data_IF_775305877427
#
_entry.id   IF_775305877427
#
_cell.length_a   1.000
_cell.length_b   1.000
_cell.length_c   1.000
_cell.angle_alpha   90.00
_cell.angle_beta   90.00
_cell.angle_gamma   90.00
#
_symmetry.space_group_name_H-M   'P 1'
#
loop_
_entity.id
_entity.type
_entity.pdbx_description
1 polymer ?
#
# COMPACT_ATOMS: atom_id res chain seq x y z
N UNK A 1 8.70 -9.18 -24.02
CA UNK A 1 9.22 -8.29 -23.15
C UNK A 1 9.77 -9.60 -21.83
N UNK A 2 11.41 -9.54 -22.01
CA UNK A 2 11.68 -10.47 -20.53
C UNK A 2 11.10 -9.77 -19.61
N UNK A 3 10.49 -10.71 -18.62
CA UNK A 3 10.15 -10.51 -17.15
C UNK A 3 11.88 -10.73 -16.80
N UNK A 4 12.28 -9.49 -16.15
CA UNK A 4 13.47 -9.88 -15.36
C UNK A 4 13.21 -10.41 -13.69
N UNK A 5 13.69 -11.86 -13.87
CA UNK A 5 13.55 -12.74 -12.85
C UNK A 5 14.64 -11.89 -11.70
N UNK A 6 13.82 -11.50 -10.99
CA UNK A 6 14.90 -10.78 -9.52
C UNK A 6 15.04 -11.80 -8.90
N UNK A 7 16.34 -12.49 -9.12
CA UNK A 7 16.51 -13.48 -7.72
C UNK A 7 16.78 -13.16 -6.55
N UNK A 8 15.79 -13.46 -5.75
CA UNK A 8 15.68 -13.10 -4.43
C UNK A 8 16.99 -14.15 -3.46
N UNK A 9 17.08 -13.18 -2.14
CA UNK A 9 18.39 -14.12 -1.90
C UNK A 9 17.39 -14.93 -0.95
N UNK A 10 18.29 -16.27 -0.81
CA UNK A 10 17.78 -17.72 -0.22
C UNK A 10 17.09 -17.90 1.20
N UNK A 11 16.95 -16.51 2.05
CA UNK A 11 15.65 -16.89 2.81
C UNK A 11 14.48 -16.12 2.84
N UNK A 12 14.91 -15.32 1.22
CA UNK A 12 13.18 -14.93 0.72
C UNK A 12 12.64 -15.52 -0.52
N UNK A 13 13.38 -16.56 -1.01
CA UNK A 13 12.79 -17.33 -1.80
C UNK A 13 11.75 -18.54 -1.30
N UNK A 14 11.85 -18.64 -0.17
CA UNK A 14 11.55 -19.72 0.35
C UNK A 14 10.10 -19.47 1.48
N UNK A 15 9.43 -18.05 1.40
CA UNK A 15 8.95 -18.45 2.65
C UNK A 15 7.82 -17.29 2.85
N UNK A 16 7.41 -16.24 1.67
CA UNK A 16 7.02 -15.08 1.76
C UNK A 16 5.91 -15.18 0.10
N UNK A 17 4.72 -15.20 -0.30
CA UNK A 17 3.98 -14.31 -1.04
C UNK A 17 3.99 -12.97 -0.56
N UNK A 18 4.50 -11.92 -1.42
CA UNK A 18 4.17 -10.79 -1.43
C UNK A 18 2.92 -10.04 -0.92
N UNK A 19 1.60 -10.36 0.18
CA UNK A 19 0.90 -10.16 0.61
C UNK A 19 0.95 -8.54 0.39
N UNK A 20 -0.44 -7.81 -0.19
CA UNK A 20 -0.81 -6.43 0.49
C UNK A 20 -2.10 -7.09 0.35
N UNK A 21 -2.55 -5.54 1.66
CA UNK A 21 -4.12 -5.52 1.51
C UNK A 21 -4.74 -4.52 0.75
N UNK A 22 -5.45 -5.15 -0.06
CA UNK A 22 -6.13 -4.50 -1.06
C UNK A 22 -7.55 -3.63 -0.55
N UNK A 23 -8.19 -2.82 -1.37
CA UNK A 23 -9.25 -2.46 -1.18
C UNK A 23 -10.23 -2.21 -2.39
N UNK A 24 -11.21 -2.83 -3.00
CA UNK A 24 -11.54 -3.52 -3.76
C UNK A 24 -13.14 -2.31 -4.60
N UNK A 25 -13.03 -2.23 -6.03
CA UNK A 25 -14.25 -1.26 -6.62
C UNK A 25 -15.88 -1.23 -6.01
N UNK A 26 -15.64 -2.98 -5.39
CA UNK A 26 -17.01 -2.77 -4.30
C UNK A 26 -16.72 -2.87 -2.95
N UNK A 27 -15.69 -1.74 -2.59
CA UNK A 27 -15.61 -1.24 -1.37
C UNK A 27 -15.27 -2.68 -0.20
N UNK A 28 -14.76 -3.63 -0.41
CA UNK A 28 -13.89 -4.47 0.27
C UNK A 28 -13.37 -4.30 0.24
N UNK A 29 -12.33 -4.97 1.76
CA UNK A 29 -10.94 -5.49 1.98
C UNK A 29 -10.53 -6.83 1.52
N UNK A 30 -10.09 -6.83 0.90
CA UNK A 30 -8.98 -8.33 0.90
C UNK A 30 -7.24 -8.63 0.95
N UNK A 31 -6.55 -9.57 0.95
CA UNK A 31 -5.65 -9.68 1.11
C UNK A 31 -5.43 -10.26 -0.14
N UNK A 32 -4.76 -9.81 -0.74
CA UNK A 32 -4.02 -10.70 -2.01
C UNK A 32 -2.67 -10.51 -2.63
N UNK A 33 -2.03 -11.32 -3.42
CA UNK A 33 -0.60 -11.28 -4.01
C UNK A 33 0.08 -9.92 -4.77
N UNK A 34 1.04 -9.25 -4.36
CA UNK A 34 1.58 -8.54 -4.86
C UNK A 34 2.81 -8.22 -5.88
N UNK A 35 2.98 -7.79 -6.70
CA UNK A 35 3.87 -7.71 -7.32
C UNK A 35 5.60 -7.29 -6.93
N UNK A 36 6.35 -8.26 -7.28
CA UNK A 36 7.66 -8.41 -6.53
C UNK A 36 8.58 -7.27 -7.00
N UNK A 37 8.85 -6.72 -7.87
CA UNK A 37 10.00 -5.84 -8.42
C UNK A 37 9.60 -5.41 -9.80
N UNK A 38 10.05 -3.91 -10.22
CA UNK A 38 10.79 -3.65 -11.54
C UNK A 38 11.74 -3.31 -12.04
N UNK A 39 12.36 -3.19 -13.00
CA UNK A 39 13.37 -2.59 -13.39
C UNK A 39 13.82 -1.35 -12.67
N UNK A 40 15.01 -0.99 -12.28
CA UNK A 40 14.98 0.46 -11.71
C UNK A 40 14.28 0.44 -10.29
N UNK A 41 13.85 -0.40 -9.80
CA UNK A 41 13.29 -0.25 -8.45
C UNK A 41 14.35 -1.09 -7.49
N UNK A 42 13.68 -0.66 -6.13
CA UNK A 42 13.91 -1.31 -4.96
C UNK A 42 13.08 -2.00 -4.55
N UNK A 43 13.54 -3.51 -3.96
CA UNK A 43 12.47 -4.41 -3.00
C UNK A 43 12.79 -4.10 -1.82
N UNK A 44 11.70 -3.35 -0.88
CA UNK A 44 11.78 -3.15 0.71
C UNK A 44 11.17 -4.34 1.30
N UNK A 45 11.08 -5.56 2.65
CA UNK A 45 10.91 -5.57 3.69
C UNK A 45 9.93 -4.75 4.20
N UNK A 46 8.96 -4.31 4.39
CA UNK A 46 8.15 -3.63 4.94
C UNK A 46 7.80 -3.81 6.27
N UNK A 47 8.65 -3.37 7.20
CA UNK A 47 8.82 -3.44 8.57
C UNK A 47 7.36 -3.24 9.31
N UNK A 48 7.05 -1.83 8.71
CA UNK A 48 6.04 -1.27 9.67
C UNK A 48 5.19 -0.37 7.84
N UNK A 49 4.25 -0.16 8.45
CA UNK A 49 2.96 0.81 7.89
C UNK A 49 2.28 1.88 8.42
N UNK A 50 2.43 3.28 8.54
CA UNK A 50 1.48 3.63 9.38
C UNK A 50 0.03 3.63 8.81
N UNK A 51 -1.13 4.26 9.56
CA UNK A 51 -2.70 4.13 8.81
C UNK A 51 -2.72 5.75 9.17
N UNK A 52 -3.02 6.57 8.62
CA UNK A 52 -3.04 8.22 8.67
C UNK A 52 -4.16 8.48 8.83
N UNK A 53 -4.85 9.61 10.18
CA UNK A 53 -6.12 9.60 10.61
C UNK A 53 -6.10 10.73 11.12
N UNK A 54 -6.36 12.20 9.99
CA UNK A 54 -6.77 13.22 11.11
C UNK A 54 -7.66 13.58 12.04
N UNK A 55 -7.99 14.44 12.73
CA UNK A 55 -9.07 14.85 13.58
C UNK A 55 -10.04 15.95 13.25
N UNK A 56 -11.11 16.33 12.42
CA UNK A 56 -11.29 17.53 11.74
C UNK A 56 -12.41 17.97 12.66
N UNK A 57 -12.27 18.55 13.91
CA UNK A 57 -13.59 19.55 15.08
C UNK A 57 -14.26 20.15 14.26
N UNK A 58 -15.63 20.22 13.65
CA UNK A 58 -16.39 20.88 13.46
C UNK A 58 -17.75 21.15 13.86
N UNK A 59 -18.61 22.32 13.50
CA UNK A 59 -20.01 22.45 14.34
C UNK A 59 -20.59 21.13 13.42
N UNK A 60 -21.53 20.08 13.67
CA UNK A 60 -22.21 19.30 13.13
C UNK A 60 -23.63 20.21 12.90
N UNK A 61 -23.79 20.09 11.12
CA UNK A 61 -24.73 20.18 10.72
C UNK A 61 -25.04 19.37 9.42
N UNK A 62 -25.77 18.10 9.56
CA UNK A 62 -27.37 17.38 8.65
C UNK A 62 -27.50 15.99 9.49
N UNK A 63 -27.96 15.82 9.64
CA UNK A 63 -29.11 14.27 10.11
C UNK A 63 -28.80 12.95 10.04
N UNK A 64 -27.23 12.83 9.81
CA UNK A 64 -26.59 11.68 9.74
C UNK A 64 -25.19 11.30 10.97
N UNK A 65 -25.93 11.24 12.79
CA UNK A 65 -24.64 11.87 13.73
C UNK A 65 -24.20 10.84 13.75
N UNK A 66 -23.21 9.79 12.92
CA UNK A 66 -21.91 9.54 13.76
C UNK A 66 -20.81 8.58 12.27
N UNK A 67 -21.22 9.68 10.90
CA UNK A 67 -20.14 8.54 10.09
C UNK A 67 -19.18 9.73 9.09
N UNK A 68 -19.54 11.13 9.75
CA UNK A 68 -18.23 12.24 9.35
C UNK A 68 -17.39 12.73 10.27
N UNK A 69 -17.27 11.38 11.21
CA UNK A 69 -15.79 11.60 12.28
C UNK A 69 -14.50 10.85 11.19
N UNK A 70 -13.54 11.84 11.04
CA UNK A 70 -12.12 11.84 10.60
C UNK A 70 -11.85 10.42 10.03
N UNK A 71 -11.63 10.18 8.82
CA UNK A 71 -11.60 8.77 8.34
C UNK A 71 -10.22 8.99 7.44
N UNK A 72 -9.18 8.23 8.00
CA UNK A 72 -7.89 8.44 7.04
C UNK A 72 -8.35 8.15 5.30
N UNK A 73 -6.92 8.47 4.63
CA UNK A 73 -7.20 7.92 3.17
C UNK A 73 -7.46 6.42 2.95
N UNK A 74 -6.85 5.71 3.90
CA UNK A 74 -7.01 4.12 3.73
C UNK A 74 -8.60 4.09 3.81
N UNK A 75 -9.50 4.70 5.22
CA UNK A 75 -10.86 4.37 5.19
C UNK A 75 -11.61 5.47 4.39
N UNK A 76 -11.67 6.13 3.41
CA UNK A 76 -12.24 7.26 2.92
C UNK A 76 -12.60 6.03 1.35
N UNK A 77 -11.33 5.47 0.88
CA UNK A 77 -10.82 4.64 0.28
C UNK A 77 -11.83 3.17 0.53
N UNK A 78 -11.86 2.73 1.58
CA UNK A 78 -12.70 1.55 2.13
C UNK A 78 -14.28 1.53 2.41
N UNK A 79 -14.39 2.80 3.21
CA UNK A 79 -15.97 2.62 3.10
C UNK A 79 -16.51 3.73 2.39
N UNK A 80 -15.81 4.59 0.99
CA UNK A 80 -16.69 5.58 -0.04
C UNK A 80 -16.63 5.33 -0.85
N UNK A 81 -15.35 4.58 -1.00
CA UNK A 81 -14.48 3.95 -2.53
C UNK A 81 -13.86 5.29 -3.16
N UNK A 82 -14.18 6.01 -2.88
CA UNK A 82 -13.48 7.90 -3.55
C UNK A 82 -12.79 8.82 -1.89
N UNK A 83 -12.03 9.54 -2.65
CA UNK A 83 -11.61 10.96 -2.15
C UNK A 83 -11.24 12.20 -3.08
N UNK A 84 -13.34 12.66 -2.81
CA UNK A 84 -13.19 13.92 -4.01
C UNK A 84 -13.67 12.79 -5.04
N UNK A 85 -13.10 13.22 -6.25
CA UNK A 85 -13.19 13.20 -7.42
C UNK A 85 -12.03 11.46 -7.81
N UNK A 86 -11.10 11.40 -6.81
CA UNK A 86 -9.78 10.29 -7.16
C UNK A 86 -11.33 8.77 -6.57
N UNK A 87 -11.30 8.10 -7.40
CA UNK A 87 -12.53 7.17 -6.88
C UNK A 87 -11.59 5.73 -7.30
N UNK A 88 -11.37 4.83 -6.51
CA UNK A 88 -11.47 3.17 -5.96
C UNK A 88 -12.09 2.40 -7.75
N UNK A 89 -11.70 2.36 -8.79
CA UNK A 89 -12.31 1.82 -9.59
C UNK A 89 -11.45 -0.11 -9.93
N UNK A 90 -10.68 -0.18 -9.58
CA UNK A 90 -10.08 -1.45 -9.39
C UNK A 90 -9.26 -1.99 -8.06
N UNK A 91 -8.69 -3.01 -7.70
CA UNK A 91 -8.33 -3.41 -6.84
C UNK A 91 -6.71 -2.37 -6.72
N UNK A 92 -7.00 -1.92 -5.54
CA UNK A 92 -5.84 -0.82 -5.00
C UNK A 92 -5.50 -1.31 -3.87
N UNK A 93 -3.82 -1.37 -3.97
CA UNK A 93 -3.20 -1.43 -2.73
C UNK A 93 -3.05 -0.50 -1.44
N UNK A 94 -3.54 -0.57 -0.17
CA UNK A 94 -3.14 0.27 0.70
C UNK A 94 -2.12 0.56 1.04
N UNK A 95 -1.84 1.51 1.84
CA UNK A 95 -0.71 2.03 2.83
C UNK A 95 0.28 2.66 1.37
N UNK A 96 0.89 4.24 2.12
CA UNK A 96 1.55 4.96 1.70
C UNK A 96 2.83 5.70 2.89
N UNK A 97 3.13 5.19 4.07
CA UNK A 97 3.42 5.48 5.04
C UNK A 97 4.24 4.09 5.78
N UNK A 98 4.97 3.39 4.72
CA UNK A 98 5.84 2.48 4.96
C UNK A 98 7.34 2.89 5.27
N UNK A 99 7.82 1.96 6.27
CA UNK A 99 9.07 2.09 6.81
C UNK A 99 9.46 0.03 6.05
N UNK A 100 10.79 0.23 6.12
CA UNK A 100 11.42 -1.10 5.48
C UNK A 100 13.10 -1.47 5.34
N UNK A 101 13.71 -2.22 4.90
CA UNK A 101 14.47 -2.68 4.93
C UNK A 101 14.70 -3.10 3.70
N UNK A 102 15.96 -2.47 2.73
CA UNK A 102 16.08 -2.76 1.49
C UNK A 102 16.38 -4.25 1.30
N UNK A 103 16.05 -5.45 0.66
CA UNK A 103 16.45 -6.81 0.46
C UNK A 103 16.66 -6.96 -0.89
N UNK A 104 16.51 -6.17 -2.20
CA UNK A 104 16.78 -6.39 -3.30
C UNK A 104 17.02 -5.22 -3.71
N UNK A 105 17.91 -4.44 -4.47
CA UNK A 105 18.24 -3.50 -5.65
C UNK A 105 18.55 -3.67 -7.28
N UNK A 106 18.04 -3.74 -8.13
CA UNK A 106 18.27 -3.52 -9.41
C UNK A 106 19.12 -3.01 -10.03
N UNK A 107 19.74 -3.64 -10.81
CA UNK A 107 21.06 -3.65 -11.52
C UNK A 107 21.31 -2.04 -11.96
N UNK A 108 20.16 -1.14 -12.02
CA UNK A 108 20.25 0.30 -12.71
C UNK A 108 20.04 1.29 -11.68
N UNK A 109 19.99 1.06 -10.65
CA UNK A 109 19.87 1.87 -9.27
C UNK A 109 21.16 2.38 -8.37
N UNK A 110 20.80 3.13 -8.28
CA UNK A 110 22.94 3.54 -7.66
C UNK A 110 22.93 4.00 -6.50
N UNK A 111 21.65 4.88 -5.94
CA UNK A 111 21.31 5.36 -4.90
C UNK A 111 20.66 4.66 -3.57
N UNK A 112 21.07 2.97 -3.39
CA UNK A 112 20.12 2.46 -2.63
C UNK A 112 20.90 1.02 -2.24
N UNK A 113 21.32 0.27 -0.76
CA UNK A 113 21.93 -0.36 -0.96
C UNK A 113 21.50 -1.68 -0.34
N UNK A 114 21.46 -3.28 -0.15
CA UNK A 114 20.90 -4.06 0.41
C UNK A 114 20.93 -3.61 1.77
N UNK A 115 20.32 -4.00 2.61
CA UNK A 115 20.44 -3.60 4.22
C UNK A 115 20.16 -2.23 4.77
N UNK A 116 19.63 -1.41 3.59
CA UNK A 116 19.42 -0.04 3.98
C UNK A 116 18.69 0.35 4.60
#
# INVERSE_FOLDING_TARGET
MPSARVTLPEPLSRHCPTRALLVTADHKIKIDEAPIMSPGEVLLRVRTTGVYGYVQVGPARVEEPYLTLTIGLIFRFWKAGRIGELKVLGDCILGHEAAGEVVAVDENVTNATVGG
#
